data_IF_679118736559
#
_entry.id   IF_679118736559
#
_cell.length_a   1.000
_cell.length_b   1.000
_cell.length_c   1.000
_cell.angle_alpha   90.00
_cell.angle_beta   90.00
_cell.angle_gamma   90.00
#
_symmetry.space_group_name_H-M   'P 1'
#
loop_
_entity.id
_entity.type
_entity.pdbx_description
1 polymer ?
#
# COMPACT_ATOMS: atom_id res chain seq x y z
N UNK A 1 -13.57 -5.93 -15.13
CA UNK A 1 -12.23 -6.93 -14.29
C UNK A 1 -11.29 -5.96 -14.21
N UNK A 2 -10.67 -5.96 -13.03
CA UNK A 2 -9.74 -4.67 -12.38
C UNK A 2 -8.51 -5.69 -13.14
N UNK A 3 -7.76 -4.35 -13.33
CA UNK A 3 -6.16 -5.00 -13.97
C UNK A 3 -5.27 -5.22 -13.38
N UNK A 4 -5.38 -4.76 -11.88
CA UNK A 4 -5.08 -4.06 -10.81
C UNK A 4 -4.56 -5.54 -9.43
N UNK A 5 -3.43 -5.50 -9.14
CA UNK A 5 -3.49 -6.73 -8.13
C UNK A 5 -2.44 -5.59 -6.93
N UNK A 6 -3.07 -5.66 -5.70
CA UNK A 6 -2.75 -5.09 -4.64
C UNK A 6 -1.88 -6.04 -3.25
N UNK A 7 -0.94 -5.97 -3.32
CA UNK A 7 -0.31 -6.88 -2.13
C UNK A 7 0.03 -6.24 -0.91
N UNK A 8 -0.25 -7.01 0.61
CA UNK A 8 0.17 -6.24 1.90
C UNK A 8 1.40 -7.52 2.37
N UNK A 9 2.23 -6.44 1.89
CA UNK A 9 3.79 -6.85 2.89
C UNK A 9 4.13 -5.95 3.95
N UNK A 10 4.27 -7.40 4.79
CA UNK A 10 5.00 -7.01 6.21
C UNK A 10 6.61 -6.98 6.15
N UNK A 11 6.68 -5.90 6.82
CA UNK A 11 8.44 -6.03 6.64
C UNK A 11 9.39 -5.93 8.22
N UNK A 12 9.73 -6.99 8.30
CA UNK A 12 10.69 -6.90 9.87
C UNK A 12 11.38 -5.34 10.12
N UNK A 13 11.63 -4.75 8.80
CA UNK A 13 12.58 -3.82 9.06
C UNK A 13 11.50 -2.37 9.48
N UNK A 14 10.22 -2.45 9.34
CA UNK A 14 9.91 -1.00 8.75
C UNK A 14 8.81 -1.33 10.38
N UNK A 15 8.19 0.02 10.68
CA UNK A 15 7.58 -0.13 11.79
C UNK A 15 5.67 -0.27 11.33
N UNK A 16 5.61 -0.54 10.01
CA UNK A 16 4.03 -0.48 9.63
C UNK A 16 4.27 -1.53 8.56
N UNK A 17 3.03 -2.36 8.33
CA UNK A 17 3.57 -2.63 6.79
C UNK A 17 3.31 -1.99 5.26
N UNK A 18 3.15 -1.96 4.57
CA UNK A 18 2.93 -1.15 3.03
C UNK A 18 2.05 -1.90 2.57
N UNK A 19 1.65 -1.76 1.47
CA UNK A 19 0.93 -1.98 0.22
C UNK A 19 1.89 -2.16 -1.35
N UNK A 20 1.79 -3.05 -2.22
CA UNK A 20 2.81 -3.14 -3.69
C UNK A 20 1.58 -2.88 -4.45
N UNK A 21 1.60 -2.11 -5.47
CA UNK A 21 0.73 -2.27 -6.65
C UNK A 21 1.00 -2.76 -8.12
N UNK A 22 0.15 -3.50 -8.85
CA UNK A 22 1.05 -3.57 -9.88
C UNK A 22 -0.11 -4.34 -10.56
N UNK A 23 0.24 -4.14 -12.10
CA UNK A 23 -0.43 -4.37 -13.03
C UNK A 23 -0.83 -6.07 -13.12
N UNK A 24 -1.96 -6.30 -13.84
CA UNK A 24 -2.80 -7.37 -13.52
C UNK A 24 -1.43 -9.14 -13.82
N UNK A 25 -0.93 -8.38 -14.79
CA UNK A 25 0.35 -9.85 -15.24
C UNK A 25 1.53 -9.35 -14.84
N UNK A 26 1.92 -8.13 -14.18
CA UNK A 26 3.38 -7.75 -13.66
C UNK A 26 3.94 -8.44 -12.57
N UNK A 27 5.02 -8.68 -12.22
CA UNK A 27 5.67 -9.22 -11.07
C UNK A 27 6.55 -8.00 -10.62
N UNK A 28 6.57 -6.99 -10.99
CA UNK A 28 7.20 -5.83 -10.43
C UNK A 28 6.20 -4.67 -10.08
N UNK A 29 5.84 -3.70 -8.66
CA UNK A 29 5.03 -3.46 -8.76
C UNK A 29 5.38 -1.91 -9.51
N UNK A 30 4.50 -1.06 -9.54
CA UNK A 30 4.76 -0.02 -10.34
C UNK A 30 4.69 1.52 -8.83
N UNK A 31 3.86 0.76 -7.97
CA UNK A 31 3.25 2.26 -7.07
C UNK A 31 3.55 0.70 -5.14
N UNK A 32 4.42 2.16 -4.55
CA UNK A 32 3.88 1.18 -3.18
C UNK A 32 3.33 2.58 -2.33
N UNK A 33 2.72 2.31 -1.46
CA UNK A 33 1.60 2.75 -0.57
C UNK A 33 1.96 2.32 0.85
N UNK A 34 2.74 3.35 1.34
CA UNK A 34 3.04 3.09 3.04
C UNK A 34 2.84 4.25 3.81
N UNK A 35 2.90 4.29 5.15
CA UNK A 35 2.48 4.76 6.21
C UNK A 35 3.98 5.66 6.84
N UNK A 36 3.67 6.82 6.28
CA UNK A 36 5.59 7.71 6.83
C UNK A 36 5.35 8.07 8.71
N UNK A 37 6.70 8.00 9.14
CA UNK A 37 6.57 8.61 10.01
C UNK A 37 5.17 9.71 11.03
N UNK A 38 4.91 10.51 10.23
CA UNK A 38 4.01 11.10 10.64
C UNK A 38 2.32 10.77 10.61
N UNK A 39 2.21 9.07 10.31
CA UNK A 39 1.00 8.49 9.95
C UNK A 39 0.10 8.93 8.86
N UNK A 40 0.47 9.69 8.09
CA UNK A 40 0.08 9.99 7.01
C UNK A 40 0.36 8.96 5.69
N UNK A 41 -0.50 8.43 4.71
CA UNK A 41 -0.16 7.58 3.47
C UNK A 41 1.01 8.50 2.83
N UNK A 42 2.14 7.66 2.29
CA UNK A 42 3.03 8.24 1.67
C UNK A 42 2.72 7.02 0.21
N UNK A 43 3.33 7.78 -0.96
CA UNK A 43 2.94 7.01 -2.48
C UNK A 43 4.75 7.32 -2.62
N UNK A 44 5.39 6.32 -3.76
CA UNK A 44 6.35 5.51 -3.87
C UNK A 44 6.03 4.77 -4.93
N UNK A 45 6.40 5.78 -6.45
CA UNK A 45 5.95 5.43 -7.40
C UNK A 45 7.96 4.71 -8.25
N UNK A 46 7.73 3.48 -8.71
CA UNK A 46 9.10 3.10 -9.18
C UNK A 46 9.07 3.37 -10.50
N UNK A 47 10.19 3.28 -10.78
CA UNK A 47 10.56 3.37 -12.41
C UNK A 47 10.12 2.12 -13.57
N UNK A 48 9.14 2.21 -14.40
CA UNK A 48 8.48 1.49 -15.06
C UNK A 48 9.49 1.55 -16.42
N UNK A 49 9.59 0.86 -16.85
CA UNK A 49 9.81 0.50 -18.57
C UNK A 49 8.54 1.02 -19.55
N UNK A 50 7.64 1.04 -19.14
CA UNK A 50 6.63 1.21 -19.77
C UNK A 50 5.56 2.29 -18.92
N UNK A 51 4.89 2.79 -19.78
CA UNK A 51 3.44 3.72 -19.43
C UNK A 51 3.01 3.04 -18.54
N UNK A 52 2.36 3.40 -17.19
CA UNK A 52 1.38 3.11 -16.52
C UNK A 52 0.10 3.69 -16.78
N UNK A 53 -0.55 3.46 -17.40
CA UNK A 53 -2.08 3.89 -17.37
C UNK A 53 -2.97 3.16 -16.46
N UNK A 54 -3.71 3.78 -15.67
CA UNK A 54 -5.07 3.65 -15.12
C UNK A 54 -6.18 4.35 -15.27
N UNK A 55 -7.78 3.94 -15.46
CA UNK A 55 -8.92 4.42 -15.59
C UNK A 55 -9.23 4.70 -13.94
N UNK A 56 -10.04 6.08 -14.15
CA UNK A 56 -10.28 6.49 -12.63
C UNK A 56 -10.88 5.28 -11.95
N UNK A 57 -11.64 4.76 -12.02
CA UNK A 57 -12.26 3.17 -11.80
C UNK A 57 -10.68 2.49 -10.84
N UNK A 58 -9.77 2.45 -11.32
CA UNK A 58 -8.81 1.51 -11.38
C UNK A 58 -7.94 2.38 -9.94
N UNK A 59 -8.20 4.01 -9.88
CA UNK A 59 -7.37 4.83 -9.62
C UNK A 59 -8.02 4.88 -7.93
N UNK A 60 -9.45 4.77 -8.25
CA UNK A 60 -10.68 5.10 -7.32
C UNK A 60 -10.44 3.86 -5.78
N UNK A 61 -10.16 2.83 -6.59
CA UNK A 61 -9.65 1.31 -5.77
C UNK A 61 -8.93 1.44 -5.20
N UNK A 62 -7.48 1.94 -5.81
CA UNK A 62 -6.21 1.61 -5.13
C UNK A 62 -6.51 2.53 -4.07
N UNK A 63 -7.36 4.08 -4.14
CA UNK A 63 -6.83 4.63 -3.16
C UNK A 63 -8.39 4.32 -2.33
N UNK A 64 -9.33 3.70 -2.13
CA UNK A 64 -10.06 3.17 -1.76
C UNK A 64 -9.42 2.21 -0.29
N UNK A 65 -8.70 1.05 -0.88
CA UNK A 65 -8.19 -0.02 -0.44
C UNK A 65 -7.01 0.72 0.90
N UNK A 66 -6.30 1.94 0.11
CA UNK A 66 -5.17 2.88 0.75
C UNK A 66 -5.45 3.41 2.20
N UNK A 67 -6.98 3.82 1.94
CA UNK A 67 -7.85 4.92 2.95
C UNK A 67 -7.93 3.85 4.07
N UNK A 68 -8.66 2.62 3.39
CA UNK A 68 -8.72 1.29 4.43
C UNK A 68 -7.72 0.67 5.53
N UNK A 69 -6.49 0.48 4.45
CA UNK A 69 -5.31 0.27 4.99
C UNK A 69 -4.74 1.13 6.50
N UNK A 70 -4.71 2.75 6.07
CA UNK A 70 -3.87 2.94 7.34
C UNK A 70 -4.48 3.05 8.43
N UNK A 71 -6.01 3.34 8.76
CA UNK A 71 -6.63 3.21 10.42
C UNK A 71 -6.64 1.31 10.67
N UNK A 72 -6.04 0.77 10.06
CA UNK A 72 -6.04 -0.51 10.34
C UNK A 72 -4.41 -0.92 10.62
N UNK A 73 -3.98 -0.62 10.09
CA UNK A 73 -2.09 -0.32 10.48
C UNK A 73 -1.90 -0.05 11.54
N UNK A 74 -2.51 1.27 12.08
CA UNK A 74 -2.48 1.88 13.13
C UNK A 74 -2.78 1.49 14.24
N UNK A 75 -4.46 0.63 14.18
CA UNK A 75 -4.39 0.28 14.86
C UNK A 75 -4.04 -1.27 15.87
N UNK A 76 -3.49 -1.88 15.16
CA UNK A 76 -2.93 -2.70 15.50
C UNK A 76 -1.15 -2.57 16.37
N UNK A 77 -0.65 -1.25 15.73
CA UNK A 77 0.56 -0.81 16.69
C UNK A 77 -0.08 -0.68 18.17
N UNK A 78 -1.19 -0.08 18.28
CA UNK A 78 -1.74 0.09 19.56
C UNK A 78 -2.02 -1.07 20.60
N UNK A 79 -2.84 -2.05 20.09
CA UNK A 79 -3.05 -3.18 20.04
C UNK A 79 -1.42 -3.99 20.14
N UNK A 80 -0.67 -3.98 19.67
CA UNK A 80 0.51 -4.82 19.75
C UNK A 80 1.29 -4.06 21.15
N UNK A 81 1.37 -2.66 21.14
CA UNK A 81 2.07 -1.79 22.23
C UNK A 81 1.30 -1.75 23.79
N UNK A 82 0.02 -2.23 23.62
CA UNK A 82 -0.74 -2.88 24.75
C UNK A 82 -0.44 -4.34 25.75
N UNK A 83 -0.04 -5.25 24.57
CA UNK A 83 0.26 -6.52 24.67
C UNK A 83 1.48 -6.59 25.23
N UNK A 84 2.45 -5.52 25.44
CA UNK A 84 3.64 -5.60 25.69
C UNK A 84 4.34 -4.95 27.29
N UNK A 85 3.27 -4.38 27.94
CA UNK A 85 3.04 -3.93 29.15
C UNK A 85 2.69 -5.03 30.21
#
# INVERSE_FOLDING_TARGET
>A
MKNIKIEEVGDINFDYPYLEIFSKNDKIPFLEISISERKELSLKFYASKTDIQLNIEEWEYILSIAKEFLPRALKNEDDFLKLSD
#
